data_IF_594322997421
#
_entry.id   IF_594322997421
#
_cell.length_a   1.000
_cell.length_b   1.000
_cell.length_c   1.000
_cell.angle_alpha   90.00
_cell.angle_beta   90.00
_cell.angle_gamma   90.00
#
_symmetry.space_group_name_H-M   'P 1'
#
loop_
_entity.id
_entity.type
_entity.pdbx_description
1 polymer ?
#
# COMPACT_ATOMS: atom_id res chain seq x y z
N UNK A 1 -2.43 80.30 -37.92
CA UNK A 1 -3.12 79.00 -37.53
C UNK A 1 -2.67 77.80 -37.25
N UNK A 2 -2.30 77.51 -35.44
CA UNK A 2 -1.41 76.10 -35.64
C UNK A 2 -2.43 75.44 -34.82
N UNK A 3 -2.20 73.97 -35.37
CA UNK A 3 -3.00 72.84 -35.59
C UNK A 3 -2.21 72.10 -34.38
N UNK A 4 -3.31 71.73 -33.36
CA UNK A 4 -2.57 70.76 -32.44
C UNK A 4 -2.85 69.46 -32.52
N UNK A 5 -1.66 68.97 -32.46
CA UNK A 5 -1.99 66.94 -32.58
C UNK A 5 -2.25 66.52 -31.17
N UNK A 6 -3.71 65.96 -30.66
CA UNK A 6 -3.53 65.78 -29.35
C UNK A 6 -2.97 64.05 -29.61
N UNK A 7 -2.18 63.31 -29.11
CA UNK A 7 -1.53 61.90 -28.95
C UNK A 7 -2.12 61.82 -27.91
N UNK A 8 -2.95 60.20 -28.11
CA UNK A 8 -3.35 59.59 -27.21
C UNK A 8 -2.96 58.49 -27.37
N UNK A 9 -2.37 58.68 -25.50
CA UNK A 9 -1.77 57.15 -24.55
C UNK A 9 -2.16 56.15 -24.62
N UNK A 10 -2.57 55.13 -24.80
CA UNK A 10 -3.23 54.07 -24.69
C UNK A 10 -2.16 53.60 -23.35
N UNK A 11 -3.01 53.80 -22.22
CA UNK A 11 -2.01 52.86 -21.18
C UNK A 11 -1.91 50.99 -21.13
N UNK A 12 -1.47 49.78 -22.17
CA UNK A 12 -2.20 48.86 -21.72
C UNK A 12 -1.86 48.38 -19.83
N UNK A 13 -2.49 48.00 -19.58
CA UNK A 13 -2.99 47.55 -18.42
C UNK A 13 -2.55 46.00 -18.42
N UNK A 14 -1.02 45.76 -18.42
CA UNK A 14 -1.21 44.39 -17.90
C UNK A 14 -1.26 43.83 -16.72
N UNK A 15 -2.72 42.75 -17.09
CA UNK A 15 -3.04 42.53 -15.50
C UNK A 15 -2.14 41.03 -15.32
N UNK A 16 -1.14 41.34 -14.88
CA UNK A 16 -0.51 40.14 -13.67
C UNK A 16 -1.46 39.51 -13.52
N UNK A 17 -1.48 37.99 -13.51
CA UNK A 17 -2.57 36.91 -13.16
C UNK A 17 -1.31 37.12 -11.90
N UNK A 18 -1.50 37.39 -10.68
CA UNK A 18 -0.83 36.63 -9.52
C UNK A 18 -1.62 35.17 -9.09
N UNK A 19 -0.75 33.99 -9.67
CA UNK A 19 -0.91 32.73 -9.68
C UNK A 19 -0.81 32.71 -7.83
N UNK A 20 -2.18 32.96 -7.24
CA UNK A 20 -1.98 32.42 -6.25
C UNK A 20 -1.63 31.09 -5.96
N UNK A 21 -0.72 30.75 -5.26
CA UNK A 21 -0.01 29.66 -4.86
C UNK A 21 -1.03 29.45 -3.67
N UNK A 22 -2.09 28.11 -4.05
CA UNK A 22 -2.89 27.59 -2.79
C UNK A 22 -2.35 26.74 -2.08
N UNK A 23 -1.45 27.03 -1.05
CA UNK A 23 -1.27 26.19 0.13
C UNK A 23 -2.18 25.67 0.31
N UNK A 24 -2.04 24.70 0.36
CA UNK A 24 -3.05 23.34 1.44
C UNK A 24 -3.16 24.16 2.69
N UNK A 25 -4.54 24.06 3.31
CA UNK A 25 -4.69 24.38 4.31
C UNK A 25 -3.59 23.39 5.60
N UNK A 26 -3.41 23.54 6.31
CA UNK A 26 -2.58 23.64 7.63
C UNK A 26 -3.09 22.24 7.89
N UNK A 27 -2.37 21.38 8.26
CA UNK A 27 -2.22 19.96 8.98
C UNK A 27 -2.17 20.24 10.05
N UNK A 28 -3.24 19.77 10.90
CA UNK A 28 -3.35 19.89 12.63
C UNK A 28 -3.17 18.27 13.05
N UNK A 29 -2.29 17.97 13.69
CA UNK A 29 -1.75 16.69 14.32
C UNK A 29 -1.69 17.47 15.71
N UNK A 30 -2.53 16.49 16.49
CA UNK A 30 -2.88 16.64 17.84
C UNK A 30 -1.49 15.71 18.26
N UNK A 31 -1.11 14.57 17.77
CA UNK A 31 0.00 13.18 18.43
C UNK A 31 0.95 12.92 17.15
N UNK A 32 1.73 13.00 17.42
CA UNK A 32 2.65 11.84 16.64
C UNK A 32 3.32 11.28 17.33
N UNK A 33 4.08 9.94 16.55
CA UNK A 33 5.38 9.11 17.58
C UNK A 33 5.74 7.96 16.23
N UNK A 34 6.58 7.18 16.96
CA UNK A 34 6.60 5.77 16.12
C UNK A 34 6.67 4.88 17.54
N UNK A 35 6.78 3.43 17.03
CA UNK A 35 6.99 2.46 18.14
C UNK A 35 7.86 0.66 17.07
N UNK A 36 7.98 -0.03 18.08
CA UNK A 36 8.09 -1.20 17.44
C UNK A 36 7.45 -1.84 17.81
N UNK A 37 6.69 -3.00 16.89
CA UNK A 37 5.89 -4.31 17.92
C UNK A 37 5.95 -5.73 17.10
N UNK A 38 5.60 -6.59 17.76
CA UNK A 38 6.16 -7.88 17.69
C UNK A 38 7.26 -8.54 17.53
N UNK A 39 8.02 -9.37 16.77
CA UNK A 39 9.16 -9.62 16.71
C UNK A 39 9.58 -10.60 17.77
N UNK A 40 10.54 -11.22 17.79
CA UNK A 40 11.66 -12.22 18.48
C UNK A 40 12.82 -11.84 19.08
N UNK A 41 12.83 -11.89 20.50
CA UNK A 41 13.80 -11.58 21.13
C UNK A 41 14.89 -13.21 21.30
N UNK A 42 16.24 -13.35 20.74
CA UNK A 42 16.82 -14.43 20.70
C UNK A 42 18.50 -13.87 21.83
N UNK A 43 18.78 -14.64 22.91
CA UNK A 43 19.52 -14.99 23.53
C UNK A 43 20.45 -15.95 23.06
N UNK A 44 21.83 -15.85 22.99
CA UNK A 44 22.91 -16.04 22.77
C UNK A 44 23.12 -16.39 24.12
N UNK A 45 23.88 -18.14 23.82
CA UNK A 45 24.35 -18.99 25.27
C UNK A 45 25.53 -18.52 25.78
N UNK A 46 25.52 -18.66 27.16
CA UNK A 46 26.82 -17.89 27.99
C UNK A 46 26.69 -16.66 28.75
N UNK A 47 27.31 -15.84 29.11
CA UNK A 47 27.14 -14.69 29.98
C UNK A 47 27.98 -13.57 29.29
N UNK A 48 27.37 -12.75 29.45
CA UNK A 48 27.95 -11.23 28.68
C UNK A 48 29.43 -11.09 29.76
N UNK A 49 30.18 -10.65 28.77
CA UNK A 49 31.87 -9.93 29.56
C UNK A 49 31.84 -8.48 28.72
N UNK A 50 31.64 -7.37 29.99
CA UNK A 50 32.17 -6.19 28.98
C UNK A 50 33.71 -5.83 28.76
N UNK A 51 34.15 -6.74 29.53
CA UNK A 51 35.88 -6.54 28.99
C UNK A 51 35.83 -7.49 27.69
N UNK A 52 35.33 -7.67 27.01
CA UNK A 52 35.27 -8.53 25.53
C UNK A 52 33.83 -8.49 25.07
N UNK A 53 33.54 -7.18 24.89
CA UNK A 53 32.40 -6.57 24.64
C UNK A 53 31.60 -7.28 22.70
N UNK A 54 32.47 -7.95 22.04
CA UNK A 54 32.58 -8.22 20.57
C UNK A 54 31.91 -9.56 20.77
N UNK A 55 32.58 -10.65 21.93
CA UNK A 55 31.75 -11.86 22.20
C UNK A 55 30.33 -11.93 21.98
N UNK A 56 30.07 -12.74 21.00
CA UNK A 56 28.22 -12.61 21.09
C UNK A 56 27.93 -13.49 22.14
N UNK A 57 28.53 -14.13 23.39
CA UNK A 57 28.16 -15.02 24.68
C UNK A 57 27.16 -14.51 25.79
N UNK A 58 25.90 -14.83 25.94
CA UNK A 58 24.94 -13.65 27.24
C UNK A 58 24.55 -12.72 26.34
N UNK A 59 24.36 -12.19 24.74
CA UNK A 59 24.14 -11.34 24.26
C UNK A 59 22.70 -11.77 23.30
N UNK A 60 22.00 -10.49 23.75
CA UNK A 60 20.76 -10.63 22.95
C UNK A 60 20.17 -9.50 22.19
N UNK A 61 19.17 -9.80 20.85
CA UNK A 61 18.83 -8.72 19.42
C UNK A 61 17.44 -9.00 19.66
N UNK A 62 17.10 -8.13 19.08
CA UNK A 62 15.95 -8.08 18.65
C UNK A 62 15.02 -7.69 17.23
N UNK A 63 14.29 -8.94 16.53
CA UNK A 63 14.42 -9.09 15.25
C UNK A 63 13.11 -9.25 15.09
N UNK A 64 12.78 -9.11 13.65
CA UNK A 64 11.14 -9.66 13.25
C UNK A 64 10.18 -8.77 13.27
N UNK A 65 10.62 -7.43 14.29
CA UNK A 65 9.14 -6.38 14.39
C UNK A 65 9.28 -6.36 12.96
N UNK A 66 8.13 -5.27 13.37
CA UNK A 66 7.26 -4.13 12.59
C UNK A 66 7.86 -2.69 13.20
N UNK A 67 7.86 -2.03 12.36
CA UNK A 67 8.13 -0.41 12.54
C UNK A 67 7.49 0.43 11.89
N UNK A 68 6.82 1.40 13.26
CA UNK A 68 5.41 2.20 12.70
C UNK A 68 5.71 4.00 13.33
N UNK A 69 5.59 4.48 12.66
CA UNK A 69 5.15 5.89 12.62
C UNK A 69 3.73 6.46 12.49
N UNK A 70 3.51 7.13 13.35
CA UNK A 70 1.83 7.46 13.19
C UNK A 70 1.76 8.94 13.64
N UNK A 71 0.39 9.25 13.08
CA UNK A 71 0.16 10.99 13.55
C UNK A 71 -1.89 10.63 13.61
N UNK A 72 -2.10 11.28 14.61
CA UNK A 72 -3.44 11.33 15.02
C UNK A 72 -3.90 13.53 15.00
N UNK A 73 -4.46 13.08 14.01
CA UNK A 73 -5.38 14.92 13.71
C UNK A 73 -5.71 15.24 14.84
N UNK A 74 -6.55 16.08 14.96
CA UNK A 74 -7.65 17.17 15.66
C UNK A 74 -8.74 16.63 15.65
N UNK A 75 -9.43 16.05 16.41
CA UNK A 75 -10.73 15.21 16.76
C UNK A 75 -10.94 14.06 15.49
N UNK A 76 -9.89 13.07 15.67
CA UNK A 76 -9.54 11.57 15.08
C UNK A 76 -11.39 11.33 15.04
N UNK A 77 -10.92 10.34 13.80
CA UNK A 77 -12.79 9.42 13.45
C UNK A 77 -12.25 8.09 14.34
N UNK A 78 -13.17 7.25 14.70
CA UNK A 78 -13.04 6.43 15.70
C UNK A 78 -11.80 5.32 15.37
N UNK A 79 -11.55 4.89 14.13
CA UNK A 79 -10.74 3.62 13.90
C UNK A 79 -9.73 4.56 13.15
N UNK A 80 -8.45 3.94 13.73
CA UNK A 80 -7.23 4.76 13.06
C UNK A 80 -7.50 4.11 11.95
N UNK A 81 -6.75 4.02 10.19
CA UNK A 81 -6.00 3.95 9.06
C UNK A 81 -4.32 2.79 9.63
N UNK A 82 -4.54 1.63 9.45
CA UNK A 82 -2.88 1.28 9.71
C UNK A 82 -2.55 0.48 8.13
N UNK A 83 -1.27 1.17 7.70
CA UNK A 83 -1.01 0.79 5.94
C UNK A 83 0.31 0.18 5.94
N UNK A 84 0.08 -0.93 5.24
CA UNK A 84 0.95 -1.69 5.13
C UNK A 84 1.51 -1.66 3.36
N UNK A 85 2.30 -2.01 2.69
CA UNK A 85 2.89 -1.66 1.77
C UNK A 85 3.40 -3.00 1.16
N UNK A 86 3.58 -3.42 -0.51
CA UNK A 86 3.64 -4.25 -1.02
C UNK A 86 5.34 -4.66 -0.96
N UNK A 87 5.27 -5.52 -2.91
CA UNK A 87 6.61 -5.91 -2.90
C UNK A 87 7.30 -5.11 -3.01
N UNK A 88 8.92 -4.83 -2.73
CA UNK A 88 10.13 -4.45 -2.73
C UNK A 88 9.56 -2.64 -2.69
N UNK A 89 8.52 -2.10 -1.53
CA UNK A 89 8.11 -1.06 -1.18
C UNK A 89 8.27 -1.23 0.62
N UNK A 90 8.30 0.14 0.98
CA UNK A 90 8.20 0.34 2.34
C UNK A 90 7.66 1.25 2.69
N UNK A 91 6.93 2.28 3.97
CA UNK A 91 5.65 2.88 4.53
C UNK A 91 6.02 4.11 3.66
N UNK A 92 6.80 4.63 2.99
CA UNK A 92 7.20 5.77 1.98
C UNK A 92 6.19 5.87 0.79
N UNK A 93 5.83 4.64 0.70
CA UNK A 93 4.32 4.87 -0.84
C UNK A 93 3.29 5.39 -0.70
N UNK A 94 2.88 5.38 1.11
CA UNK A 94 2.03 6.28 1.50
C UNK A 94 1.69 7.83 1.45
N UNK A 95 3.11 7.81 1.61
CA UNK A 95 3.61 9.03 1.48
C UNK A 95 3.66 10.56 0.89
N UNK A 96 4.78 11.24 0.42
CA UNK A 96 4.42 11.69 -1.08
C UNK A 96 5.05 10.89 -2.10
N UNK A 97 3.56 11.29 -3.18
CA UNK A 97 3.72 10.82 -4.51
C UNK A 97 5.33 11.09 -5.36
N UNK A 98 5.34 10.57 -5.87
CA UNK A 98 6.92 10.30 -6.54
C UNK A 98 6.78 11.95 -7.69
N UNK A 99 6.02 12.38 -7.79
CA UNK A 99 5.42 13.56 -8.13
C UNK A 99 5.54 14.73 -7.35
N UNK A 100 5.71 14.26 -6.00
CA UNK A 100 5.75 15.60 -5.25
C UNK A 100 4.07 16.07 -4.53
N UNK A 101 3.03 15.03 -4.85
CA UNK A 101 1.72 15.85 -4.43
C UNK A 101 1.56 14.87 -2.82
N UNK A 102 0.20 15.09 -2.62
CA UNK A 102 -0.16 14.25 -0.64
C UNK A 102 -0.17 13.03 -1.61
N UNK A 103 0.28 12.11 -0.62
CA UNK A 103 -0.48 10.52 -0.73
C UNK A 103 -0.94 10.94 0.13
N UNK A 104 -1.89 9.19 0.19
CA UNK A 104 -2.53 9.09 1.39
C UNK A 104 -2.66 9.20 2.75
N UNK A 105 -1.55 9.03 3.12
CA UNK A 105 -1.08 9.89 4.46
C UNK A 105 -1.53 10.92 4.66
N UNK A 106 -1.15 12.05 4.27
CA UNK A 106 -1.53 13.08 4.22
C UNK A 106 -3.39 13.05 3.77
N UNK A 107 -3.41 12.76 2.72
CA UNK A 107 -4.84 12.76 2.64
C UNK A 107 -5.94 12.19 3.71
N UNK A 108 -5.77 11.12 3.72
CA UNK A 108 -6.70 10.71 4.91
C UNK A 108 -6.41 11.33 6.92
N UNK A 109 -5.21 11.71 6.86
CA UNK A 109 -5.27 12.84 7.95
C UNK A 109 -6.11 14.08 8.01
N UNK A 110 -6.46 14.18 6.59
CA UNK A 110 -7.23 15.44 6.61
C UNK A 110 -8.10 15.37 6.23
N UNK A 111 -8.87 13.98 6.45
CA UNK A 111 -10.15 13.13 6.36
C UNK A 111 -10.45 13.27 7.53
N UNK A 112 -9.57 13.34 8.77
CA UNK A 112 -9.69 13.15 10.26
C UNK A 112 -9.46 11.59 10.90
N UNK A 113 -8.62 10.79 9.62
CA UNK A 113 -8.40 9.69 10.36
C UNK A 113 -6.78 9.59 10.92
N UNK A 114 -6.86 8.65 11.90
CA UNK A 114 -5.28 8.90 12.39
C UNK A 114 -5.02 7.82 11.61
N UNK A 115 -3.78 7.84 11.51
CA UNK A 115 -2.73 6.99 10.52
C UNK A 115 -1.50 6.11 10.92
N UNK A 116 -1.38 5.28 10.62
CA UNK A 116 -0.23 4.31 11.21
C UNK A 116 0.74 3.87 9.99
N UNK A 117 1.60 4.19 9.51
CA UNK A 117 2.62 3.77 8.71
C UNK A 117 3.53 2.63 8.70
N UNK A 118 3.33 1.76 8.66
CA UNK A 118 4.03 -0.10 9.09
C UNK A 118 5.10 0.01 7.64
N UNK A 119 6.16 -0.54 8.45
CA UNK A 119 7.64 -1.16 7.95
C UNK A 119 7.06 -2.38 8.19
N UNK A 120 7.15 -3.51 7.38
CA UNK A 120 7.03 -4.93 7.18
C UNK A 120 8.08 -5.21 8.15
N UNK A 121 8.80 -6.32 8.62
CA UNK A 121 9.40 -7.86 9.23
C UNK A 121 10.23 -7.86 8.37
N UNK A 122 12.08 -6.94 8.08
CA UNK A 122 12.77 -7.41 7.64
C UNK A 122 12.66 -6.45 6.23
N UNK A 123 12.44 -5.41 6.65
CA UNK A 123 12.38 -4.22 5.04
C UNK A 123 12.22 -3.17 6.22
N UNK A 124 12.77 -2.20 5.19
CA UNK A 124 12.60 -0.43 5.62
C UNK A 124 13.40 -0.07 6.91
N UNK A 125 12.40 0.48 7.86
CA UNK A 125 12.89 0.71 8.92
C UNK A 125 12.98 -0.59 10.57
N UNK A 126 12.47 -1.53 9.51
CA UNK A 126 12.34 -2.91 10.27
C UNK A 126 13.06 -4.03 9.63
N UNK A 127 14.63 -3.27 9.48
CA UNK A 127 15.32 -4.45 8.36
C UNK A 127 16.13 -5.20 9.47
N UNK A 128 15.83 -5.56 10.61
CA UNK A 128 16.56 -6.07 11.64
C UNK A 128 16.25 -7.58 11.82
N UNK A 129 16.74 -8.41 11.35
CA UNK A 129 16.00 -10.30 11.40
C UNK A 129 17.19 -10.84 12.25
N UNK A 130 15.96 -11.93 12.63
CA UNK A 130 16.22 -13.24 13.43
C UNK A 130 16.98 -14.58 12.76
N UNK A 131 16.68 -14.43 11.22
CA UNK A 131 17.35 -15.10 10.39
C UNK A 131 18.77 -14.59 9.24
N UNK A 132 19.19 -15.91 8.85
CA UNK A 132 19.96 -15.23 7.69
C UNK A 132 19.71 -14.94 6.74
N UNK A 133 19.99 -13.65 5.75
CA UNK A 133 19.53 -13.24 4.34
C UNK A 133 20.66 -12.28 3.98
N UNK A 134 21.08 -12.09 2.99
CA UNK A 134 21.54 -11.70 1.66
C UNK A 134 20.71 -10.54 0.92
N UNK A 135 21.57 -9.61 1.23
CA UNK A 135 20.95 -8.14 0.16
C UNK A 135 21.75 -7.80 -1.35
N UNK A 136 21.78 -8.67 -2.46
CA UNK A 136 22.32 -8.31 -3.12
C UNK A 136 22.10 -7.01 -4.36
N UNK A 137 22.64 -6.12 -4.75
CA UNK A 137 22.43 -5.47 -5.82
C UNK A 137 21.49 -6.10 -7.25
N UNK A 138 20.70 -5.62 -7.44
CA UNK A 138 19.96 -6.25 -8.52
C UNK A 138 19.42 -5.40 -9.71
N UNK A 139 19.81 -4.77 -10.53
CA UNK A 139 19.41 -4.09 -11.48
C UNK A 139 17.90 -4.89 -12.30
N UNK A 140 17.00 -3.80 -11.83
CA UNK A 140 15.59 -4.91 -12.12
C UNK A 140 14.20 -3.82 -11.96
N UNK A 141 14.66 -2.24 -12.34
CA UNK A 141 13.76 -1.49 -12.33
C UNK A 141 12.99 -1.40 -13.61
N UNK A 142 13.67 -1.53 -15.15
CA UNK A 142 12.89 -2.06 -15.66
C UNK A 142 11.32 -2.98 -15.47
N UNK A 143 11.73 -4.33 -15.25
CA UNK A 143 11.13 -5.51 -14.55
C UNK A 143 9.45 -4.67 -13.92
N UNK A 144 10.05 -4.01 -13.12
CA UNK A 144 9.20 -3.08 -11.85
C UNK A 144 7.90 -2.35 -12.85
N UNK A 145 8.71 -1.53 -13.87
CA UNK A 145 7.94 -0.41 -14.45
C UNK A 145 6.63 -0.99 -15.41
N UNK A 146 7.43 -2.36 -15.73
CA UNK A 146 5.93 -3.19 -16.79
C UNK A 146 5.31 -3.90 -15.38
N UNK A 147 5.62 -4.41 -14.74
CA UNK A 147 4.69 -5.56 -13.81
C UNK A 147 3.95 -4.51 -12.97
N UNK A 148 4.56 -3.31 -12.39
CA UNK A 148 3.28 -1.95 -11.89
C UNK A 148 2.57 -1.09 -13.18
N UNK A 149 2.74 -1.80 -14.23
CA UNK A 149 2.08 -1.32 -15.34
C UNK A 149 1.90 -0.08 -15.64
N UNK A 150 2.91 0.86 -15.43
CA UNK A 150 3.72 1.87 -16.10
C UNK A 150 3.17 2.03 -17.44
N UNK A 151 3.78 1.40 -18.06
CA UNK A 151 4.06 0.92 -19.62
C UNK A 151 4.46 -0.37 -19.41
N UNK A 152 5.02 -0.48 -21.18
CA UNK A 152 6.14 -1.27 -21.17
C UNK A 152 7.72 -0.58 -21.76
N UNK A 153 8.27 -0.68 -21.10
CA UNK A 153 9.48 -0.02 -21.20
C UNK A 153 10.20 0.33 -22.62
N UNK A 154 10.55 1.23 -22.65
CA UNK A 154 10.37 2.69 -22.36
C UNK A 154 9.10 3.26 -22.56
N UNK A 155 8.05 2.69 -22.77
CA UNK A 155 6.90 3.41 -23.63
C UNK A 155 5.70 3.45 -22.49
N UNK A 156 5.34 4.48 -21.91
CA UNK A 156 4.24 4.76 -20.74
C UNK A 156 2.78 3.97 -21.98
N UNK A 157 1.69 3.76 -21.20
CA UNK A 157 0.55 2.97 -21.54
C UNK A 157 0.25 4.11 -21.94
N UNK A 158 -0.96 4.60 -22.75
CA UNK A 158 -1.52 5.28 -23.43
C UNK A 158 -2.79 6.00 -22.33
N UNK A 159 -2.70 7.29 -21.82
CA UNK A 159 -3.45 7.78 -20.65
C UNK A 159 -3.37 7.64 -19.03
N UNK A 160 -1.65 6.70 -19.15
CA UNK A 160 -1.98 6.26 -17.79
C UNK A 160 -1.51 7.36 -16.63
N UNK A 161 -1.88 6.90 -15.56
CA UNK A 161 -2.30 8.34 -14.29
C UNK A 161 -1.00 8.34 -13.39
N UNK A 162 0.08 8.48 -14.73
CA UNK A 162 1.58 8.50 -13.70
C UNK A 162 2.36 9.60 -14.63
N UNK A 163 3.10 10.54 -13.75
CA UNK A 163 3.71 11.46 -14.32
C UNK A 163 4.90 11.08 -15.73
N UNK A 164 4.72 11.63 -16.60
CA UNK A 164 5.83 11.44 -17.51
C UNK A 164 7.27 12.49 -17.03
N UNK A 165 7.32 12.84 -15.96
CA UNK A 165 8.43 13.72 -15.19
C UNK A 165 9.54 12.94 -15.20
N UNK A 166 11.04 12.66 -15.62
CA UNK A 166 11.87 12.45 -15.46
C UNK A 166 12.32 12.09 -13.79
N UNK A 167 12.02 13.36 -13.03
CA UNK A 167 12.09 13.21 -11.65
C UNK A 167 11.02 12.12 -11.09
N UNK A 168 10.28 12.34 -11.51
CA UNK A 168 8.65 11.48 -10.99
C UNK A 168 9.09 10.14 -11.44
N UNK A 169 9.71 9.82 -11.97
CA UNK A 169 10.16 8.52 -12.57
C UNK A 169 10.97 8.24 -11.79
N UNK A 170 12.15 8.37 -11.99
CA UNK A 170 13.29 8.93 -10.33
C UNK A 170 13.26 8.43 -9.19
N UNK A 171 11.81 9.09 -8.37
CA UNK A 171 11.56 9.18 -7.26
C UNK A 171 10.70 7.84 -7.15
N UNK A 172 9.95 7.71 -8.43
CA UNK A 172 9.65 6.25 -8.04
C UNK A 172 10.46 4.78 -7.81
N UNK A 173 11.76 5.17 -8.65
CA UNK A 173 12.73 3.85 -8.64
C UNK A 173 13.35 3.84 -6.87
N UNK A 174 13.31 5.18 -6.62
CA UNK A 174 13.83 5.41 -5.36
C UNK A 174 13.16 5.05 -3.93
N UNK A 175 11.55 4.61 -4.24
CA UNK A 175 10.98 3.96 -3.60
C UNK A 175 11.29 2.69 -3.44
N UNK A 176 12.37 1.80 -4.20
CA UNK A 176 12.39 0.59 -3.89
C UNK A 176 13.15 0.20 -3.04
N UNK A 177 12.66 -1.01 -1.67
CA UNK A 177 13.86 -1.28 -1.17
C UNK A 177 14.12 -2.82 -0.90
N UNK A 178 15.37 -3.19 -0.60
CA UNK A 178 15.52 -4.47 -0.45
C UNK A 178 14.78 -5.01 0.70
N UNK A 179 14.61 -6.58 0.64
CA UNK A 179 14.52 -7.51 1.94
C UNK A 179 15.19 -7.30 3.08
N UNK A 180 15.70 -7.61 4.12
CA UNK A 180 17.33 -7.89 4.31
C UNK A 180 16.89 -9.15 5.01
N UNK A 181 15.60 -9.85 5.08
CA UNK A 181 15.30 -11.73 4.91
C UNK A 181 14.38 -11.85 4.50
N UNK A 182 14.29 -13.33 4.34
CA UNK A 182 13.21 -13.81 3.36
C UNK A 182 11.39 -13.86 3.61
N UNK A 183 10.82 -13.26 2.73
CA UNK A 183 9.30 -12.99 2.91
C UNK A 183 8.83 -14.19 4.23
N UNK A 184 8.15 -13.83 4.81
CA UNK A 184 7.23 -14.79 5.65
C UNK A 184 6.33 -14.66 6.08
N UNK A 185 4.80 -14.80 6.01
CA UNK A 185 3.62 -14.34 6.05
C UNK A 185 3.35 -14.59 7.35
N UNK A 186 3.88 -15.38 8.26
CA UNK A 186 3.09 -15.37 9.94
C UNK A 186 3.80 -14.59 10.34
N UNK A 187 5.16 -14.18 10.28
CA UNK A 187 6.38 -13.34 11.01
C UNK A 187 5.63 -11.43 10.45
N UNK A 188 4.90 -11.33 9.66
CA UNK A 188 4.45 -10.38 8.95
C UNK A 188 3.14 -9.98 9.62
N UNK A 189 2.26 -11.38 9.90
CA UNK A 189 0.84 -10.50 10.08
C UNK A 189 0.70 -10.91 11.54
N UNK A 190 2.01 -11.63 12.46
CA UNK A 190 2.13 -12.04 13.75
C UNK A 190 2.81 -10.33 14.48
N UNK A 191 3.53 -9.87 13.59
CA UNK A 191 3.68 -8.30 13.55
C UNK A 191 2.97 -7.42 13.57
N UNK A 192 2.21 -7.85 12.38
CA UNK A 192 0.73 -6.71 12.13
C UNK A 192 -0.77 -6.75 12.96
N UNK A 193 -0.75 -8.28 13.59
CA UNK A 193 -1.61 -7.92 14.95
C UNK A 193 -0.95 -7.57 15.90
N UNK A 194 0.15 -7.40 16.31
CA UNK A 194 0.62 -6.94 17.41
C UNK A 194 0.61 -5.15 17.26
N UNK A 195 0.85 -4.69 15.96
CA UNK A 195 0.34 -3.14 15.29
C UNK A 195 -0.84 -2.89 15.93
N UNK A 196 -1.76 -3.84 15.42
CA UNK A 196 -3.21 -3.36 15.54
C UNK A 196 -3.63 -3.22 17.12
N UNK A 197 -2.81 -4.38 17.94
CA UNK A 197 -3.36 -4.24 19.19
C UNK A 197 -2.83 -2.94 19.82
N UNK A 198 -1.23 -2.01 19.39
CA UNK A 198 -1.46 -0.65 19.90
C UNK A 198 -2.14 0.48 19.84
N UNK A 199 -2.50 0.04 18.33
CA UNK A 199 -3.66 1.37 17.53
C UNK A 199 -4.59 0.78 18.30
N UNK A 200 -5.56 0.13 18.61
CA UNK A 200 -6.47 -0.39 19.05
C UNK A 200 -7.09 -0.57 17.73
N UNK A 201 -8.68 -1.01 17.89
CA UNK A 201 -9.47 -1.79 16.79
C UNK A 201 -9.25 -0.91 15.42
N UNK A 202 -8.87 -0.92 14.36
CA UNK A 202 -8.13 -0.56 13.19
C UNK A 202 -8.83 -1.09 11.90
N UNK A 203 -8.58 -0.49 10.55
CA UNK A 203 -8.94 -0.01 9.24
C UNK A 203 -7.82 -0.45 8.24
N UNK A 204 -7.46 -1.86 7.86
CA UNK A 204 -6.13 -2.38 7.50
C UNK A 204 -5.93 -1.49 5.70
N UNK A 205 -5.30 -0.74 5.82
CA UNK A 205 -4.93 -0.38 4.00
C UNK A 205 -3.79 -1.42 3.43
N UNK A 206 -4.02 -2.32 2.49
CA UNK A 206 -2.55 -3.17 2.29
C UNK A 206 -2.31 -2.83 0.77
N UNK A 207 -1.45 -2.78 0.19
CA UNK A 207 -1.05 -2.91 -1.19
C UNK A 207 -0.09 -4.15 -1.53
N UNK A 208 -0.84 -4.59 -2.99
CA UNK A 208 0.23 -5.81 -3.27
C UNK A 208 0.61 -6.90 -2.21
N UNK A 209 1.98 -7.04 -2.31
CA UNK A 209 1.71 -8.70 -1.54
C UNK A 209 1.71 -8.45 0.04
N UNK A 210 1.52 -7.08 0.68
CA UNK A 210 0.50 -6.71 1.50
C UNK A 210 -0.73 -7.39 2.53
N UNK A 211 -1.55 -7.66 0.84
CA UNK A 211 -2.64 -8.26 0.62
C UNK A 211 -2.91 -9.70 1.56
N UNK A 212 -1.77 -10.59 1.46
CA UNK A 212 -1.68 -11.45 2.13
C UNK A 212 -1.47 -11.50 3.74
N UNK A 213 -1.15 -10.93 3.83
CA UNK A 213 -0.47 -10.33 5.79
C UNK A 213 -1.66 -9.96 6.41
N UNK A 214 -2.28 -9.12 5.18
CA UNK A 214 -3.53 -8.41 5.58
C UNK A 214 -4.27 -9.30 6.20
N UNK A 215 -4.74 -10.22 4.99
CA UNK A 215 -5.92 -11.36 5.46
C UNK A 215 -5.67 -12.12 6.54
N UNK A 216 -3.93 -12.70 6.63
CA UNK A 216 -3.84 -13.13 7.68
C UNK A 216 -3.42 -12.54 9.57
N UNK A 217 -3.54 -11.31 9.02
CA UNK A 217 -4.24 -10.60 10.08
C UNK A 217 -5.23 -10.51 10.96
N UNK A 218 -6.25 -9.93 10.34
CA UNK A 218 -8.03 -10.35 10.41
C UNK A 218 -8.19 -11.59 10.53
N UNK A 219 -7.43 -12.70 10.28
CA UNK A 219 -8.05 -13.81 10.48
C UNK A 219 -7.31 -14.86 12.27
N UNK A 220 -6.31 -13.24 12.47
CA UNK A 220 -5.34 -14.13 13.66
C UNK A 220 -6.01 -12.58 14.43
N UNK A 221 -6.48 -11.36 14.52
CA UNK A 221 -6.83 -9.94 15.48
C UNK A 221 -8.01 -10.04 14.91
N UNK A 222 -9.50 -9.84 15.80
CA UNK A 222 -10.84 -9.52 16.22
C UNK A 222 -10.72 -7.58 15.46
N UNK A 223 -9.63 -7.18 16.45
CA UNK A 223 -9.74 -5.18 16.43
C UNK A 223 -9.60 -5.06 14.80
N UNK A 224 -8.88 -5.51 14.32
CA UNK A 224 -9.37 -5.50 12.81
C UNK A 224 -10.94 -4.92 12.40
N UNK A 225 -10.93 -4.53 11.84
CA UNK A 225 -12.69 -3.54 11.63
C UNK A 225 -12.82 -3.64 9.99
N UNK A 226 -12.04 -3.40 9.25
CA UNK A 226 -12.01 -3.62 8.02
C UNK A 226 -11.12 -3.79 7.00
N UNK A 227 -10.79 -3.68 5.76
CA UNK A 227 -9.54 -3.93 4.94
C UNK A 227 -9.86 -3.52 3.45
N UNK A 228 -9.29 -2.36 2.96
CA UNK A 228 -8.89 -2.01 1.61
C UNK A 228 -7.45 -2.09 1.21
N UNK A 229 -7.80 -3.22 0.28
CA UNK A 229 -6.47 -3.81 -0.55
C UNK A 229 -6.82 -3.57 -1.88
N UNK A 230 -5.07 -2.54 -1.90
CA UNK A 230 -5.08 -2.16 -3.54
C UNK A 230 -4.26 -3.17 -3.90
N UNK A 231 -4.72 -3.75 -5.31
CA UNK A 231 -4.34 -4.80 -5.65
C UNK A 231 -3.44 -5.57 -4.88
N UNK A 232 -4.27 -6.65 -4.47
CA UNK A 232 -3.13 -7.73 -3.98
C UNK A 232 -2.89 -8.70 -4.94
N UNK A 233 -1.53 -9.19 -4.11
CA UNK A 233 -1.15 -9.82 -5.67
C UNK A 233 -0.75 -11.47 -5.50
N UNK A 234 -1.05 -11.67 -4.33
CA UNK A 234 -1.28 -13.70 -3.42
C UNK A 234 -1.62 -13.42 -2.68
N UNK A 235 -1.47 -14.94 -1.89
CA UNK A 235 -1.83 -15.17 -0.98
C UNK A 235 -3.39 -15.29 -0.57
N UNK A 236 -4.22 -15.71 -1.81
CA UNK A 236 -5.47 -15.22 -1.50
C UNK A 236 -5.93 -16.69 -0.59
N UNK A 237 -6.75 -16.63 0.93
CA UNK A 237 -6.78 -18.03 1.62
C UNK A 237 -8.23 -18.24 0.93
N UNK A 238 -8.45 -19.43 0.80
CA UNK A 238 -9.59 -20.33 0.71
C UNK A 238 -9.62 -21.19 1.95
N UNK A 239 -11.32 -21.75 2.08
CA UNK A 239 -11.48 -22.88 2.75
C UNK A 239 -10.81 -24.46 1.96
N UNK A 240 -9.79 -25.09 2.64
CA UNK A 240 -9.17 -26.92 2.22
C UNK A 240 -9.95 -27.07 0.70
N UNK A 241 -11.65 -27.15 1.44
CA UNK A 241 -12.35 -27.80 0.47
C UNK A 241 -12.79 -26.85 -0.67
N UNK A 242 -12.55 -25.83 -0.76
CA UNK A 242 -13.26 -24.56 -1.89
C UNK A 242 -12.09 -24.07 -2.35
N UNK A 243 -10.70 -24.52 -2.71
CA UNK A 243 -9.65 -23.90 -3.07
C UNK A 243 -10.15 -24.14 -4.76
N UNK A 244 -9.80 -22.99 -5.44
CA UNK A 244 -10.08 -22.69 -6.73
C UNK A 244 -8.93 -23.62 -7.62
N UNK A 245 -9.25 -24.02 -8.48
CA UNK A 245 -7.93 -24.19 -9.79
C UNK A 245 -6.97 -23.34 -10.08
N UNK A 246 -5.47 -23.74 -9.85
CA UNK A 246 -4.42 -23.05 -10.25
C UNK A 246 -4.76 -22.29 -11.51
N UNK A 247 -4.61 -20.91 -11.44
CA UNK A 247 -4.26 -20.11 -12.31
C UNK A 247 -2.76 -19.71 -13.09
N UNK A 248 -3.18 -20.29 -14.90
CA UNK A 248 -1.61 -20.17 -15.15
C UNK A 248 -1.55 -18.88 -16.04
N UNK A 249 -0.46 -18.01 -15.90
CA UNK A 249 -0.11 -16.73 -16.84
C UNK A 249 1.21 -17.06 -17.45
N UNK A 250 1.69 -16.15 -18.23
CA UNK A 250 2.72 -15.87 -18.70
C UNK A 250 4.04 -15.47 -18.00
N UNK A 251 3.49 -15.46 -16.97
CA UNK A 251 4.59 -14.54 -15.62
C UNK A 251 4.89 -16.03 -14.57
N UNK A 252 3.65 -16.71 -13.89
CA UNK A 252 3.29 -17.59 -13.09
C UNK A 252 2.18 -18.44 -12.71
N UNK A 253 2.35 -19.35 -11.69
CA UNK A 253 0.81 -20.09 -11.49
C UNK A 253 0.25 -19.55 -10.45
N UNK A 254 -0.41 -18.94 -9.82
CA UNK A 254 -1.29 -18.31 -9.27
C UNK A 254 -2.00 -19.27 -8.31
N UNK A 255 -2.07 -19.43 -7.39
CA UNK A 255 -2.82 -20.48 -6.60
C UNK A 255 -3.49 -20.02 -5.39
N UNK A 256 -4.85 -20.52 -5.04
CA UNK A 256 -5.50 -20.12 -3.92
C UNK A 256 -4.45 -20.85 -2.46
N UNK A 257 -4.29 -20.67 -1.30
CA UNK A 257 -3.85 -20.99 -0.17
C UNK A 257 -4.86 -21.31 0.92
N UNK A 258 -4.81 -22.87 1.16
CA UNK A 258 -6.19 -23.11 1.69
C UNK A 258 -5.63 -23.22 3.86
N UNK A 259 -6.82 -22.81 4.46
CA UNK A 259 -7.07 -22.59 5.10
C UNK A 259 -7.75 -23.14 6.04
N UNK A 260 -7.63 -23.16 7.34
CA UNK A 260 -9.09 -24.16 8.18
C UNK A 260 -10.08 -23.16 8.14
N UNK A 261 -11.57 -23.65 7.97
CA UNK A 261 -12.77 -23.17 7.78
C UNK A 261 -13.02 -21.96 8.60
N UNK A 262 -12.55 -22.44 10.45
CA UNK A 262 -13.11 -21.41 11.37
C UNK A 262 -11.73 -20.51 11.29
N UNK A 263 -10.58 -20.60 10.76
CA UNK A 263 -9.83 -19.71 10.39
C UNK A 263 -10.27 -18.25 9.12
N UNK A 264 -11.32 -18.97 8.41
CA UNK A 264 -11.22 -18.18 7.13
C UNK A 264 -12.61 -17.33 7.37
N UNK A 265 -13.38 -17.87 8.23
CA UNK A 265 -15.21 -17.65 8.65
C UNK A 265 -14.23 -15.55 9.33
N UNK A 266 -13.12 -15.26 10.22
CA UNK A 266 -13.25 -14.22 10.33
C UNK A 266 -13.15 -13.27 9.06
N UNK A 267 -13.08 -13.62 8.52
CA UNK A 267 -12.55 -12.44 6.81
C UNK A 267 -14.68 -12.29 6.55
N UNK A 268 -15.30 -13.50 7.21
CA UNK A 268 -16.50 -12.97 6.70
C UNK A 268 -17.66 -11.94 7.35
N UNK A 269 -16.67 -11.27 8.76
CA UNK A 269 -17.15 -10.73 9.71
C UNK A 269 -16.63 -9.05 9.61
N UNK A 270 -15.86 -8.93 8.54
CA UNK A 270 -15.93 -7.20 7.99
C UNK A 270 -15.67 -6.99 6.82
N UNK A 271 -16.16 -5.73 6.34
CA UNK A 271 -16.57 -5.39 4.64
C UNK A 271 -15.15 -5.03 4.25
N UNK A 272 -14.83 -5.84 3.01
CA UNK A 272 -13.49 -5.61 2.72
C UNK A 272 -13.87 -5.29 0.81
N UNK A 273 -13.09 -4.27 0.67
CA UNK A 273 -12.72 -3.25 -0.46
C UNK A 273 -11.80 -4.05 -1.62
N UNK A 274 -11.54 -4.46 -2.26
CA UNK A 274 -10.61 -4.80 -3.11
C UNK A 274 -10.59 -3.79 -4.52
N UNK A 275 -9.30 -3.06 -4.72
CA UNK A 275 -9.58 -2.16 -5.84
C UNK A 275 -8.47 -2.65 -6.74
N UNK A 276 -8.70 -2.75 -7.66
CA UNK A 276 -7.51 -3.20 -9.21
C UNK A 276 -7.62 -2.01 -10.50
N UNK A 277 -6.41 -1.39 -10.52
CA UNK A 277 -6.04 -0.45 -11.88
C UNK A 277 -6.54 -0.78 -13.30
N UNK A 278 -6.08 -0.49 -14.31
CA UNK A 278 -6.38 -0.40 -15.57
C UNK A 278 -4.85 -1.08 -16.33
N UNK A 279 -4.79 -1.41 -17.40
CA UNK A 279 -4.09 -2.34 -18.28
C UNK A 279 -4.09 -3.92 -18.06
N UNK A 280 -5.24 -4.31 -17.14
CA UNK A 280 -5.59 -5.90 -16.83
C UNK A 280 -6.38 -6.37 -18.16
N UNK A 281 -5.80 -7.10 -18.69
CA UNK A 281 -6.45 -8.10 -20.36
C UNK A 281 -7.74 -8.62 -19.85
N UNK A 282 -8.77 -8.64 -20.28
CA UNK A 282 -9.53 -9.86 -19.68
C UNK A 282 -9.05 -11.55 -20.68
N UNK A 283 -7.97 -11.13 -21.15
CA UNK A 283 -7.70 -13.06 -22.09
C UNK A 283 -6.11 -12.91 -21.79
N UNK A 284 -5.90 -14.20 -22.12
CA UNK A 284 -4.59 -14.63 -21.70
C UNK A 284 -3.62 -13.40 -22.93
N UNK A 285 -2.42 -13.09 -22.47
CA UNK A 285 -1.57 -12.48 -23.59
C UNK A 285 -0.27 -12.79 -23.45
N UNK A 286 0.51 -12.41 -24.41
CA UNK A 286 2.22 -13.02 -24.02
C UNK A 286 2.99 -11.77 -23.22
N UNK A 287 2.34 -10.47 -22.83
CA UNK A 287 3.26 -9.64 -21.81
C UNK A 287 2.90 -10.11 -20.63
N UNK A 288 4.09 -10.88 -20.28
CA UNK A 288 4.32 -11.28 -18.48
C UNK A 288 3.40 -10.96 -17.10
N UNK A 289 4.40 -9.21 -17.62
CA UNK A 289 3.35 -8.04 -16.10
C UNK A 289 1.86 -8.45 -16.44
N UNK A 290 1.21 -8.32 -18.13
CA UNK A 290 -0.41 -8.10 -18.01
C UNK A 290 -0.79 -9.17 -18.03
N UNK A 291 -0.32 -10.20 -18.11
CA UNK A 291 -1.28 -11.31 -17.59
C UNK A 291 -0.82 -12.05 -16.51
N UNK A 292 -0.05 -11.84 -15.71
CA UNK A 292 0.03 -11.76 -14.20
C UNK A 292 -1.12 -11.38 -13.75
N UNK A 293 -1.30 -10.19 -13.81
CA UNK A 293 -2.20 -9.53 -13.02
C UNK A 293 -4.18 -9.68 -13.46
N UNK A 294 -4.17 -10.63 -15.17
CA UNK A 294 -5.51 -10.73 -14.93
C UNK A 294 -5.67 -12.00 -14.75
N UNK A 295 -4.66 -12.63 -14.03
CA UNK A 295 -5.00 -14.31 -13.02
C UNK A 295 -5.40 -13.54 -11.97
N UNK A 296 -4.46 -12.65 -11.32
CA UNK A 296 -4.64 -11.61 -9.94
C UNK A 296 -5.97 -11.50 -10.03
N UNK A 297 -6.73 -10.77 -10.80
CA UNK A 297 -8.33 -10.27 -10.90
C UNK A 297 -9.27 -10.99 -11.15
N UNK A 298 -8.89 -12.10 -11.23
CA UNK A 298 -9.56 -13.23 -11.73
C UNK A 298 -9.39 -14.31 -10.19
N UNK A 299 -8.48 -14.36 -9.61
CA UNK A 299 -8.63 -14.72 -8.05
C UNK A 299 -9.50 -13.81 -7.07
N UNK A 300 -8.93 -12.50 -7.37
CA UNK A 300 -9.80 -11.65 -6.63
C UNK A 300 -11.53 -12.19 -6.45
N UNK A 301 -11.57 -12.03 -7.73
CA UNK A 301 -13.33 -11.89 -7.95
C UNK A 301 -13.82 -13.45 -7.44
N UNK A 302 -13.16 -14.82 -7.58
CA UNK A 302 -13.42 -16.03 -7.26
C UNK A 302 -13.20 -15.51 -5.52
N UNK A 303 -12.30 -15.46 -4.93
CA UNK A 303 -12.43 -15.71 -3.65
C UNK A 303 -13.09 -14.20 -2.85
N UNK A 304 -13.33 -13.02 -3.27
CA UNK A 304 -15.04 -12.14 -3.11
C UNK A 304 -16.25 -13.29 -3.16
N UNK A 305 -16.31 -14.29 -4.07
CA UNK A 305 -17.79 -15.02 -4.33
C UNK A 305 -17.44 -16.37 -2.85
N UNK A 306 -16.24 -16.69 -2.94
CA UNK A 306 -16.53 -17.31 -1.79
C UNK A 306 -16.57 -16.74 -0.46
N UNK A 307 -15.88 -16.32 -0.23
CA UNK A 307 -16.36 -15.47 1.12
C UNK A 307 -17.73 -14.96 0.86
N UNK A 308 -18.13 -14.21 0.09
CA UNK A 308 -19.68 -14.04 0.43
C UNK A 308 -20.63 -14.80 0.38
N UNK A 309 -20.24 -15.99 -0.26
CA UNK A 309 -20.78 -17.31 -0.41
C UNK A 309 -21.34 -17.72 1.21
N UNK A 310 -19.67 -17.47 1.87
CA UNK A 310 -20.03 -17.30 3.58
C UNK A 310 -20.38 -16.61 4.37
N UNK A 311 -21.39 -15.08 3.75
CA UNK A 311 -21.70 -14.26 4.67
C UNK A 311 -21.36 -13.27 4.67
N UNK A 312 -20.01 -13.17 4.26
CA UNK A 312 -19.08 -11.92 4.13
C UNK A 312 -19.87 -10.58 3.15
N UNK A 313 -18.91 -9.55 3.33
CA UNK A 313 -18.77 -8.54 2.91
C UNK A 313 -18.01 -7.76 1.95
N UNK A 314 -17.66 -8.50 0.39
CA UNK A 314 -16.31 -8.34 -0.19
C UNK A 314 -16.79 -7.62 -1.48
N UNK A 315 -16.51 -6.90 -1.59
CA UNK A 315 -16.49 -6.06 -2.77
C UNK A 315 -15.00 -5.85 -3.91
N UNK A 316 -15.04 -5.94 -5.11
CA UNK A 316 -13.94 -6.17 -5.96
C UNK A 316 -14.21 -5.15 -7.01
N UNK A 317 -13.40 -3.88 -7.16
CA UNK A 317 -13.73 -2.46 -8.24
C UNK A 317 -12.59 -2.79 -9.05
N UNK A 318 -12.81 -3.37 -10.18
CA UNK A 318 -12.12 -3.04 -11.53
C UNK A 318 -12.37 -1.49 -12.04
N UNK A 319 -11.36 -0.47 -11.69
CA UNK A 319 -11.36 0.54 -11.63
C UNK A 319 -12.50 1.03 -13.54
N UNK A 320 -11.47 0.22 -14.57
CA UNK A 320 -11.59 0.51 -15.48
C UNK A 320 -13.55 0.54 -15.75
N UNK A 321 -13.95 -0.51 -15.04
CA UNK A 321 -15.48 -0.71 -14.98
C UNK A 321 -16.04 0.73 -14.79
N UNK A 322 -15.82 1.38 -13.67
CA UNK A 322 -16.59 2.29 -12.79
C UNK A 322 -15.98 3.41 -13.99
N UNK A 323 -15.56 3.66 -14.68
CA UNK A 323 -14.68 4.67 -15.76
C UNK A 323 -13.77 5.21 -15.44
N UNK A 324 -13.25 4.96 -14.60
CA UNK A 324 -11.62 5.24 -13.95
C UNK A 324 -10.59 4.06 -14.86
N UNK A 325 -9.64 5.44 -15.42
CA UNK A 325 -9.12 4.84 -16.45
C UNK A 325 -7.08 5.30 -16.50
N UNK A 326 -6.36 4.22 -16.87
CA UNK A 326 -5.00 4.66 -17.11
C UNK A 326 -4.36 4.70 -15.19
N UNK A 327 -4.72 4.09 -14.22
CA UNK A 327 -4.38 3.98 -13.09
C UNK A 327 -3.64 2.36 -13.14
N UNK A 328 -2.51 2.28 -12.22
CA UNK A 328 -1.01 1.33 -12.36
C UNK A 328 -1.50 0.60 -11.12
N UNK A 329 -0.53 0.25 -10.86
CA UNK A 329 -0.87 -0.65 -9.67
C UNK A 329 -0.58 -0.05 -8.39
N UNK A 330 -0.27 1.40 -8.60
CA UNK A 330 -0.34 2.16 -7.50
C UNK A 330 -1.09 3.24 -7.01
N UNK A 331 -2.49 3.12 -7.25
CA UNK A 331 -4.05 4.17 -7.64
C UNK A 331 -3.94 5.03 -6.76
N UNK A 332 -3.80 4.62 -5.32
CA UNK A 332 -3.38 5.67 -4.32
C UNK A 332 -2.46 6.30 -4.52
N UNK A 333 -1.56 6.26 -5.30
CA UNK A 333 -0.08 7.18 -5.92
C UNK A 333 -0.23 7.77 -7.17
N UNK A 334 -1.62 7.43 -7.98
CA UNK A 334 -1.37 7.97 -9.18
C UNK A 334 -2.31 9.41 -9.09
N UNK A 335 -1.83 9.88 -10.57
CA UNK A 335 -2.10 11.48 -10.75
C UNK A 335 -3.58 11.83 -10.23
N UNK A 336 -4.59 10.83 -10.00
CA UNK A 336 -6.33 10.65 -9.85
C UNK A 336 -5.73 10.17 -8.42
N UNK A 337 -4.84 10.15 -7.72
CA UNK A 337 -4.83 9.60 -6.34
C UNK A 337 -6.22 10.09 -5.09
N UNK A 338 -6.51 10.98 -5.24
CA UNK A 338 -7.90 12.14 -4.61
C UNK A 338 -8.80 11.53 -5.07
N UNK A 339 -9.23 10.94 -6.34
CA UNK A 339 -10.60 10.74 -6.80
C UNK A 339 -10.63 8.81 -6.18
N UNK A 340 -9.42 8.27 -6.31
CA UNK A 340 -9.38 6.96 -5.37
C UNK A 340 -9.75 7.59 -3.82
N UNK A 341 -9.17 8.25 -3.51
CA UNK A 341 -9.46 8.42 -1.80
C UNK A 341 -11.26 8.72 -1.75
N UNK A 342 -11.48 9.21 -2.56
CA UNK A 342 -12.93 9.46 -2.44
C UNK A 342 -13.79 8.24 -2.72
N UNK A 343 -13.53 7.54 -3.35
CA UNK A 343 -14.14 6.52 -3.43
C UNK A 343 -14.17 5.15 -2.10
N UNK A 344 -12.58 5.41 -2.09
CA UNK A 344 -12.16 4.80 -0.21
C UNK A 344 -13.49 5.34 1.20
N UNK A 345 -12.83 6.68 0.37
CA UNK A 345 -14.01 7.24 1.88
C UNK A 345 -15.43 7.17 1.91
N UNK A 346 -15.89 6.79 0.61
CA UNK A 346 -17.26 6.87 0.55
C UNK A 346 -17.81 5.24 1.05
N UNK A 347 -16.89 4.52 0.74
CA UNK A 347 -16.74 2.78 1.06
C UNK A 347 -16.64 3.07 2.52
N UNK A 348 -15.95 3.60 3.42
CA UNK A 348 -15.63 4.11 4.80
C UNK A 348 -16.75 4.54 5.58
N UNK A 349 -17.36 5.64 4.61
CA UNK A 349 -18.83 6.12 5.29
C UNK A 349 -20.00 5.37 5.46
N UNK A 350 -19.94 4.64 3.84
CA UNK A 350 -21.67 3.27 3.74
C UNK A 350 -21.17 2.55 4.76
N UNK A 351 -19.90 2.05 5.82
CA UNK A 351 -19.94 0.88 6.35
C UNK A 351 -19.44 1.38 7.89
N UNK A 352 -20.10 2.87 8.26
CA UNK A 352 -20.17 3.41 9.41
C UNK A 352 -18.59 2.70 9.87
N UNK A 353 -16.94 3.26 9.15
CA UNK A 353 -16.25 3.18 9.82
C UNK A 353 -15.23 4.56 10.32
N UNK A 354 -16.14 5.73 10.35
CA UNK A 354 -15.63 6.58 10.49
C UNK A 354 -15.09 7.10 12.11
#
# INVERSE_FOLDING_TARGET
MKTVLKTLAICAMAGGMVAQSVYAEPLVIQEQGSFSAGGTIITAPGKFDAKTPLDSAGQTWHGDHASVFYQIPENPHKYPIVMLHGAGQFSRTWETTPDGREGFHNIFLRRGFSTYLVDQPRRGSAGRTTVEGTVTPKPDEQMWFNQFRVGVWPEYFKGVQFSHDKEALNQYFRQMTPNTGPFDINVISDAMSAVVDKSGPAILFTHSQGGGPGWYTAMKNDKVKAIVAFEPGSSFVFPEKELPAPMPSAFDTLKGEPVPMEQFMALTKIPILIIYGDNIPDKPVAMPAQDSWRVRLAMAREWRDVVNKHGGDVTVTHLPEEGIKGNTHFPFSDLNNVQIADMVSKFLEEKDLQ
#
